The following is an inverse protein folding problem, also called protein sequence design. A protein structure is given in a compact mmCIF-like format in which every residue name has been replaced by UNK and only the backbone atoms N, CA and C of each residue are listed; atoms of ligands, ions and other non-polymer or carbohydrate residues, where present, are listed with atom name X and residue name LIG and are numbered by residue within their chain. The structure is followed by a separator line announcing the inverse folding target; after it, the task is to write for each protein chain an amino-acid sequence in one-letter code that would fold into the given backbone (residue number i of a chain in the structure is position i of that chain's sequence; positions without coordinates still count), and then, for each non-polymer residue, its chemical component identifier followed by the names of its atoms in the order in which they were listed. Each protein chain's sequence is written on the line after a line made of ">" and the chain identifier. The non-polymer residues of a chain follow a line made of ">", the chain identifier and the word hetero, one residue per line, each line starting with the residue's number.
data_IF_909698077644
#
_entry.id   IF_909698077644
#
_cell.length_a   1.000
_cell.length_b   1.000
_cell.length_c   1.000
_cell.angle_alpha   90.00
_cell.angle_beta   90.00
_cell.angle_gamma   90.00
#
_symmetry.space_group_name_H-M   'P 1'
#
loop_
_entity.id
_entity.type
_entity.pdbx_description
1 polymer ?
#
# COMPACT_ATOMS: atom_id res chain seq x y z
N UNK A 1 30.05 -77.16 33.11
CA UNK A 1 29.90 -77.36 34.71
C UNK A 1 28.87 -76.14 35.36
N UNK A 2 28.00 -75.36 34.45
CA UNK A 2 27.37 -74.67 35.78
C UNK A 2 25.49 -75.18 36.03
N UNK A 3 25.14 -75.16 37.56
CA UNK A 3 24.00 -75.18 37.75
C UNK A 3 22.76 -74.34 37.20
N UNK A 4 21.46 -74.62 36.70
CA UNK A 4 20.18 -73.69 36.76
C UNK A 4 19.35 -74.08 38.04
N UNK A 5 19.62 -72.84 38.62
CA UNK A 5 17.86 -73.09 39.96
C UNK A 5 17.50 -72.45 39.32
N UNK A 6 16.25 -73.04 39.49
CA UNK A 6 14.76 -72.82 39.48
C UNK A 6 14.07 -72.04 40.02
N UNK A 7 13.54 -71.23 40.21
CA UNK A 7 12.94 -70.63 41.92
C UNK A 7 11.60 -70.21 40.93
N UNK A 8 10.32 -71.22 42.02
CA UNK A 8 8.90 -70.77 41.60
C UNK A 8 8.45 -69.35 42.50
N UNK A 9 7.30 -68.66 41.88
CA UNK A 9 6.97 -67.67 42.60
C UNK A 9 5.42 -67.62 42.36
N UNK A 10 4.88 -67.34 43.72
CA UNK A 10 3.06 -67.92 43.68
C UNK A 10 2.77 -66.80 42.80
N UNK A 11 1.57 -66.75 42.44
CA UNK A 11 0.55 -65.90 41.78
C UNK A 11 -0.32 -65.40 42.94
N UNK A 12 -0.04 -64.20 43.41
CA UNK A 12 -1.40 -63.50 43.74
C UNK A 12 -2.00 -62.30 42.75
N UNK A 13 -3.60 -63.17 42.75
CA UNK A 13 -4.64 -62.33 42.10
C UNK A 13 -5.16 -61.97 42.89
N UNK A 14 -4.96 -60.07 42.93
CA UNK A 14 -5.99 -58.91 43.24
C UNK A 14 -6.83 -58.45 42.24
N UNK A 15 -7.59 -58.08 43.13
CA UNK A 15 -9.20 -57.63 41.76
C UNK A 15 -8.97 -56.44 42.40
N UNK A 16 -8.82 -55.58 41.00
CA UNK A 16 -8.98 -54.65 40.98
C UNK A 16 -10.27 -53.98 40.47
N UNK A 17 -10.92 -53.54 41.19
CA UNK A 17 -11.93 -53.19 40.69
C UNK A 17 -12.01 -51.53 39.92
N UNK A 18 -12.22 -51.64 38.67
CA UNK A 18 -11.55 -50.49 37.81
C UNK A 18 -13.23 -49.66 37.53
N UNK A 19 -13.16 -48.56 38.74
CA UNK A 19 -14.24 -47.36 38.47
C UNK A 19 -13.71 -46.88 37.00
N UNK A 20 -14.73 -47.22 36.15
CA UNK A 20 -15.43 -46.04 34.67
C UNK A 20 -15.89 -44.87 35.30
N UNK A 21 -14.83 -44.04 34.47
CA UNK A 21 -15.52 -42.84 34.34
C UNK A 21 -16.95 -42.65 33.73
N UNK A 22 -17.67 -42.12 33.99
CA UNK A 22 -18.96 -41.64 33.16
C UNK A 22 -18.33 -40.48 32.17
N UNK A 23 -19.66 -40.53 31.18
CA UNK A 23 -19.30 -40.18 29.71
C UNK A 23 -18.95 -38.37 30.73
N UNK A 24 -18.04 -37.47 30.28
CA UNK A 24 -17.76 -36.39 30.03
C UNK A 24 -18.25 -35.67 29.07
N UNK A 25 -19.66 -35.11 29.01
CA UNK A 25 -20.24 -34.28 28.31
C UNK A 25 -19.27 -32.82 28.14
N UNK A 26 -18.61 -33.47 26.52
CA UNK A 26 -18.22 -32.28 26.09
C UNK A 26 -19.18 -31.06 25.48
N UNK A 27 -19.00 -29.62 26.13
CA UNK A 27 -19.85 -28.81 25.79
C UNK A 27 -18.67 -28.49 24.03
N UNK A 28 -19.38 -28.78 22.96
CA UNK A 28 -19.09 -28.20 22.18
C UNK A 28 -19.88 -26.59 21.94
N UNK A 29 -18.48 -25.87 22.45
CA UNK A 29 -18.28 -24.67 21.81
C UNK A 29 -18.41 -24.00 20.37
N UNK A 30 -19.50 -23.98 19.90
CA UNK A 30 -19.89 -23.22 18.85
C UNK A 30 -18.83 -22.59 18.70
N UNK A 31 -17.76 -22.65 17.60
CA UNK A 31 -17.01 -21.21 17.62
C UNK A 31 -17.59 -20.96 16.32
N UNK A 32 -18.60 -19.81 16.93
CA UNK A 32 -19.24 -18.52 15.19
C UNK A 32 -17.68 -18.57 14.36
N UNK A 33 -17.83 -19.25 13.94
CA UNK A 33 -17.27 -19.04 12.36
C UNK A 33 -17.97 -18.27 11.70
N UNK A 34 -18.32 -16.96 11.96
CA UNK A 34 -18.81 -15.74 10.91
C UNK A 34 -17.95 -15.36 10.28
N UNK A 35 -17.84 -16.66 9.41
CA UNK A 35 -16.75 -15.97 8.19
C UNK A 35 -17.39 -14.65 7.20
N UNK A 36 -16.32 -13.68 8.23
CA UNK A 36 -16.20 -11.87 7.24
C UNK A 36 -16.48 -12.59 5.69
N UNK A 37 -17.91 -12.04 5.15
CA UNK A 37 -17.86 -12.41 3.62
C UNK A 37 -17.10 -11.35 2.92
N UNK A 38 -15.66 -12.14 2.24
CA UNK A 38 -15.21 -11.51 1.34
C UNK A 38 -15.90 -10.77 0.25
N UNK A 39 -15.62 -9.58 0.47
CA UNK A 39 -15.86 -8.37 -0.40
C UNK A 39 -14.84 -8.36 -1.35
N UNK A 40 -15.08 -8.59 -2.91
CA UNK A 40 -13.73 -8.52 -3.62
C UNK A 40 -14.26 -7.06 -3.57
N UNK A 41 -13.20 -6.05 -3.96
CA UNK A 41 -13.20 -4.72 -4.62
C UNK A 41 -13.43 -4.44 -5.82
N UNK A 42 -13.71 -3.61 -7.02
CA UNK A 42 -13.45 -3.48 -7.80
C UNK A 42 -11.98 -2.86 -8.07
N UNK A 43 -11.24 -3.61 -9.35
CA UNK A 43 -9.71 -3.21 -9.58
C UNK A 43 -9.34 -2.16 -10.65
N UNK A 44 -8.95 -1.30 -10.53
CA UNK A 44 -8.48 -0.31 -11.80
C UNK A 44 -6.86 -0.12 -12.13
N UNK A 45 -6.45 -0.67 -13.19
CA UNK A 45 -5.45 -0.70 -13.45
C UNK A 45 -4.92 -0.40 -15.16
N UNK A 46 -4.07 -0.01 -15.13
CA UNK A 46 -2.77 0.17 -16.55
C UNK A 46 -1.75 0.51 -16.06
N UNK A 47 -1.14 0.87 -17.19
CA UNK A 47 0.74 1.31 -17.39
C UNK A 47 0.50 1.04 -18.85
N UNK A 48 1.68 1.74 -19.29
CA UNK A 48 2.11 1.93 -20.66
C UNK A 48 3.17 3.93 -20.31
N UNK A 49 3.49 4.27 -21.76
CA UNK A 49 5.01 4.61 -21.76
C UNK A 49 4.89 6.24 -21.55
N UNK A 50 3.46 6.48 -21.12
CA UNK A 50 3.14 7.63 -20.74
C UNK A 50 1.51 8.25 -20.70
N UNK A 51 1.41 8.98 -20.04
CA UNK A 51 0.02 9.79 -19.12
C UNK A 51 -1.09 9.34 -19.89
N UNK A 52 -0.83 9.12 -21.28
CA UNK A 52 -2.12 8.84 -22.08
C UNK A 52 -2.38 7.56 -22.33
N UNK A 53 -1.44 6.66 -21.68
CA UNK A 53 -1.67 5.37 -21.89
C UNK A 53 -2.61 4.79 -20.62
N UNK A 54 -2.19 5.22 -19.20
CA UNK A 54 -3.13 5.18 -18.05
C UNK A 54 -4.08 5.89 -17.48
N UNK A 55 -4.54 7.20 -18.73
CA UNK A 55 -5.46 8.21 -18.40
C UNK A 55 -6.87 7.42 -18.29
N UNK A 56 -7.37 6.67 -19.22
CA UNK A 56 -8.68 5.99 -19.26
C UNK A 56 -9.02 5.27 -18.08
N UNK A 57 -7.68 4.40 -17.65
CA UNK A 57 -8.46 3.87 -16.39
C UNK A 57 -8.13 4.72 -14.82
N UNK A 58 -7.53 5.42 -15.07
CA UNK A 58 -7.51 6.94 -14.09
C UNK A 58 -8.83 7.71 -14.04
N UNK A 59 -9.34 8.03 -15.32
CA UNK A 59 -10.77 8.66 -15.36
C UNK A 59 -12.11 7.65 -15.03
N UNK A 60 -11.72 6.21 -15.26
CA UNK A 60 -13.01 5.14 -14.91
C UNK A 60 -13.18 5.17 -13.24
N UNK A 61 -11.63 4.92 -12.78
CA UNK A 61 -11.23 4.81 -11.25
C UNK A 61 -12.75 6.46 -10.62
N UNK A 62 -11.91 7.65 -10.98
CA UNK A 62 -12.35 9.01 -10.67
C UNK A 62 -14.02 9.25 -10.74
N UNK A 63 -14.66 8.33 -11.89
CA UNK A 63 -15.64 8.03 -12.14
C UNK A 63 -16.77 7.21 -11.28
N UNK A 64 -15.80 5.93 -10.67
CA UNK A 64 -16.38 5.25 -9.77
C UNK A 64 -16.58 5.46 -8.46
N UNK A 65 -15.27 6.37 -8.15
CA UNK A 65 -15.15 7.17 -6.75
C UNK A 65 -16.52 8.26 -6.52
N UNK A 66 -17.01 8.95 -7.68
CA UNK A 66 -17.92 10.12 -7.89
C UNK A 66 -17.68 11.45 -7.58
N UNK A 67 -18.15 12.82 -7.52
CA UNK A 67 -18.14 13.73 -7.67
C UNK A 67 -18.59 14.26 -6.74
N UNK A 68 -18.59 15.62 -6.14
CA UNK A 68 -17.46 16.23 -6.55
C UNK A 68 -15.96 15.95 -6.60
N UNK A 69 -14.88 16.19 -6.91
CA UNK A 69 -13.53 16.54 -6.19
C UNK A 69 -13.06 17.46 -5.26
N UNK A 70 -13.00 17.19 -4.02
CA UNK A 70 -13.62 17.75 -3.01
C UNK A 70 -12.03 18.36 -2.56
N UNK A 71 -11.59 19.76 -2.81
CA UNK A 71 -10.05 20.38 -2.07
C UNK A 71 -10.50 20.69 -0.89
N UNK A 72 -11.49 21.30 -0.42
CA UNK A 72 -11.48 22.29 0.76
C UNK A 72 -11.68 21.40 1.95
N UNK A 73 -11.61 21.72 3.34
CA UNK A 73 -12.57 21.08 4.64
C UNK A 73 -13.70 20.92 4.61
N UNK A 74 -13.80 20.14 5.35
CA UNK A 74 -15.43 19.61 5.29
C UNK A 74 -15.64 18.28 4.66
N UNK A 75 -16.28 17.55 5.30
CA UNK A 75 -16.82 16.14 4.57
C UNK A 75 -18.01 16.14 3.86
N UNK A 76 -18.04 15.58 2.52
CA UNK A 76 -19.03 15.38 2.23
C UNK A 76 -19.82 13.80 2.06
N UNK A 77 -20.98 13.78 1.68
CA UNK A 77 -21.50 12.66 1.99
C UNK A 77 -21.11 11.29 0.77
N UNK A 78 -20.60 12.33 -0.59
CA UNK A 78 -20.18 11.41 -1.42
C UNK A 78 -19.05 11.97 -2.22
N UNK A 79 -18.30 11.45 -3.63
CA UNK A 79 -17.67 11.86 -3.89
C UNK A 79 -15.93 11.38 -3.87
N UNK A 80 -14.68 12.44 -4.22
CA UNK A 80 -13.23 11.48 -3.65
C UNK A 80 -12.59 12.86 -3.42
N UNK A 81 -11.76 12.47 -3.12
CA UNK A 81 -10.51 13.33 -2.97
C UNK A 81 -9.27 13.69 -3.97
N UNK A 82 -7.86 14.11 -4.44
CA UNK A 82 -7.17 13.92 -5.20
C UNK A 82 -5.92 14.78 -5.05
N UNK A 83 -5.01 14.19 -4.69
CA UNK A 83 -3.32 15.09 -4.28
C UNK A 83 -2.58 14.93 -5.72
N UNK A 84 -2.43 15.61 -6.16
CA UNK A 84 -1.31 15.86 -7.43
C UNK A 84 0.06 16.44 -7.11
N UNK A 85 0.24 16.40 -5.55
CA UNK A 85 0.98 17.39 -5.56
C UNK A 85 1.93 18.19 -5.61
N UNK A 86 1.34 19.31 -6.59
CA UNK A 86 2.05 20.27 -7.05
C UNK A 86 1.82 21.72 -6.08
N UNK A 87 0.69 21.71 -5.33
CA UNK A 87 0.30 22.81 -4.39
C UNK A 87 1.64 23.41 -3.87
N UNK A 88 0.87 24.85 -3.71
CA UNK A 88 2.16 25.58 -2.80
C UNK A 88 3.19 25.62 -3.07
N UNK A 89 4.10 25.64 -5.33
CA UNK A 89 5.48 26.06 -5.58
C UNK A 89 5.69 24.35 -6.06
N UNK A 90 5.00 25.21 -7.23
CA UNK A 90 4.90 23.53 -8.23
C UNK A 90 6.70 23.23 -8.81
N UNK A 91 7.62 23.88 -8.99
CA UNK A 91 8.92 23.85 -9.36
C UNK A 91 9.92 23.37 -7.81
N UNK A 92 9.10 23.34 -7.01
CA UNK A 92 10.14 23.45 -5.58
C UNK A 92 10.19 21.78 -5.26
N UNK A 93 11.41 21.47 -4.33
CA UNK A 93 11.74 20.78 -3.59
C UNK A 93 11.53 20.70 -2.33
N UNK A 94 10.68 19.86 -1.72
CA UNK A 94 10.11 20.09 -0.05
C UNK A 94 11.11 19.64 0.78
N UNK A 95 11.73 20.36 1.90
CA UNK A 95 12.22 19.31 2.98
C UNK A 95 11.71 18.02 3.20
N UNK A 96 11.98 16.99 3.48
CA UNK A 96 11.81 15.36 4.07
C UNK A 96 11.14 15.70 5.63
N UNK A 97 9.72 15.20 5.53
CA UNK A 97 9.18 15.11 6.65
C UNK A 97 7.81 14.04 6.94
N UNK A 98 7.74 13.46 8.14
CA UNK A 98 7.26 12.50 8.70
C UNK A 98 6.52 12.99 9.82
N UNK A 99 5.21 12.95 9.73
CA UNK A 99 3.94 12.69 9.36
C UNK A 99 3.97 13.80 8.48
N UNK A 100 3.75 13.63 7.29
CA UNK A 100 3.31 14.51 6.17
C UNK A 100 1.30 15.10 6.34
N UNK A 101 1.56 16.21 6.67
CA UNK A 101 -0.19 16.72 7.16
C UNK A 101 -0.88 18.02 6.35
N UNK A 102 0.14 18.46 5.42
CA UNK A 102 -0.30 19.45 4.25
C UNK A 102 -1.55 19.32 3.97
N UNK A 103 -1.69 18.19 3.64
CA UNK A 103 -3.61 17.91 2.97
C UNK A 103 -4.66 17.43 4.28
N UNK A 104 -3.89 16.92 5.49
CA UNK A 104 -4.96 16.74 6.38
C UNK A 104 -5.81 17.20 6.26
N UNK A 105 -5.99 19.15 7.01
CA UNK A 105 -7.24 19.43 7.07
C UNK A 105 -7.99 19.60 5.86
N UNK A 106 -7.41 19.83 4.28
CA UNK A 106 -8.20 19.93 3.49
C UNK A 106 -9.00 18.87 2.61
N UNK A 107 -8.06 17.69 2.73
CA UNK A 107 -8.69 16.23 2.19
C UNK A 107 -8.30 15.28 3.05
N UNK A 108 -8.07 15.19 4.57
CA UNK A 108 -8.07 14.07 5.46
C UNK A 108 -7.21 12.84 5.49
N UNK A 109 -6.00 13.55 4.37
CA UNK A 109 -5.11 12.48 4.14
C UNK A 109 -3.71 12.49 4.74
N UNK A 110 -3.01 11.91 6.00
CA UNK A 110 -1.61 12.23 6.49
C UNK A 110 -0.70 10.82 6.05
N UNK A 111 0.14 11.08 5.65
CA UNK A 111 1.57 10.04 4.91
C UNK A 111 2.37 9.88 6.04
N UNK A 112 2.45 8.55 6.24
CA UNK A 112 4.05 8.39 6.76
C UNK A 112 4.72 7.24 6.28
N UNK A 113 6.32 7.54 6.44
CA UNK A 113 7.31 6.42 6.25
C UNK A 113 7.85 6.05 7.40
N UNK A 114 8.44 4.61 7.54
CA UNK A 114 9.40 4.44 8.66
C UNK A 114 11.24 5.08 7.99
N UNK A 115 11.19 5.84 6.96
CA UNK A 115 12.24 6.45 6.35
C UNK A 115 12.62 7.82 7.18
N UNK A 116 13.30 8.71 6.98
CA UNK A 116 13.74 10.23 7.07
C UNK A 116 12.40 11.41 6.84
N UNK A 117 11.40 10.66 6.41
CA UNK A 117 10.61 11.47 5.82
C UNK A 117 9.72 11.90 4.62
N UNK A 118 9.04 12.28 4.20
CA UNK A 118 8.42 12.04 2.34
C UNK A 118 8.43 13.73 1.97
N UNK A 119 9.11 13.78 0.78
CA UNK A 119 9.07 14.76 -0.09
C UNK A 119 8.00 14.77 -1.47
N UNK A 120 8.16 16.28 -1.94
CA UNK A 120 7.22 16.68 -2.99
C UNK A 120 8.78 17.31 -4.19
N UNK A 121 9.02 16.67 -4.88
CA UNK A 121 10.02 17.38 -6.04
C UNK A 121 9.45 17.11 -7.28
N UNK A 122 9.76 17.97 -8.39
CA UNK A 122 9.91 17.65 -10.18
C UNK A 122 11.32 16.81 -10.02
N UNK A 123 11.01 15.60 -11.25
CA UNK A 123 12.44 14.69 -11.13
C UNK A 123 13.46 15.38 -11.21
N UNK A 124 13.45 16.43 -12.42
CA UNK A 124 15.07 17.01 -11.81
C UNK A 124 14.94 18.81 -11.56
N UNK A 125 15.54 19.67 -12.57
CA UNK A 125 15.17 21.01 -12.43
C UNK A 125 14.31 22.39 -11.27
N UNK A 126 13.71 23.02 -11.44
CA UNK A 126 12.97 23.70 -10.36
C UNK A 126 14.42 24.43 -9.62
N UNK A 127 13.50 25.32 -8.74
CA UNK A 127 14.48 26.32 -8.18
C UNK A 127 15.65 25.58 -6.87
N UNK A 128 15.43 24.28 -6.71
CA UNK A 128 16.12 23.14 -5.90
C UNK A 128 17.09 21.95 -6.44
N UNK A 129 16.41 22.09 -8.07
CA UNK A 129 17.43 21.23 -8.73
C UNK A 129 16.10 19.50 -8.95
N UNK A 130 15.26 19.36 -7.81
CA UNK A 130 14.09 18.35 -7.86
C UNK A 130 15.03 17.19 -7.66
N UNK A 131 14.10 15.61 -7.42
CA UNK A 131 14.91 14.39 -7.32
C UNK A 131 16.59 14.33 -7.39
N UNK A 132 16.78 14.44 -8.75
CA UNK A 132 18.14 14.86 -9.10
C UNK A 132 18.85 15.61 -7.88
N UNK A 133 18.25 16.80 -7.83
CA UNK A 133 19.35 17.24 -7.06
C UNK A 133 19.24 16.52 -4.89
N UNK A 134 17.96 16.38 -4.91
CA UNK A 134 17.57 15.78 -3.50
C UNK A 134 18.85 14.91 -3.44
N UNK A 135 18.75 13.38 -4.35
CA UNK A 135 19.64 12.15 -4.17
C UNK A 135 20.73 12.53 -4.32
N UNK A 136 21.54 13.53 -5.33
CA UNK A 136 22.56 13.26 -6.09
C UNK A 136 22.77 12.58 -7.04
N UNK A 137 21.71 11.86 -7.62
CA UNK A 137 21.28 11.40 -8.72
C UNK A 137 21.27 12.18 -10.03
N UNK A 138 21.84 12.48 -10.62
CA UNK A 138 21.31 13.17 -12.88
C UNK A 138 20.45 12.15 -13.74
N UNK A 139 20.22 10.61 -13.17
CA UNK A 139 19.69 10.08 -14.29
C UNK A 139 18.10 10.40 -13.96
N UNK A 140 18.07 11.00 -12.50
CA UNK A 140 16.28 10.72 -11.98
C UNK A 140 15.72 11.34 -12.63
N UNK A 141 15.85 12.76 -13.51
CA UNK A 141 15.64 13.62 -14.69
C UNK A 141 15.02 13.20 -15.73
N UNK A 142 14.99 12.14 -16.32
CA UNK A 142 14.98 11.17 -17.22
C UNK A 142 14.40 9.62 -17.11
N UNK A 143 14.82 9.13 -15.68
CA UNK A 143 13.72 7.68 -15.69
C UNK A 143 12.57 8.03 -14.87
N UNK A 144 12.20 9.51 -14.39
CA UNK A 144 11.09 9.63 -13.95
C UNK A 144 10.29 10.48 -14.58
N UNK A 145 9.12 10.10 -14.75
CA UNK A 145 8.13 11.12 -15.50
C UNK A 145 6.74 11.68 -14.70
N UNK A 146 6.35 12.51 -14.86
CA UNK A 146 4.63 12.75 -13.97
C UNK A 146 3.88 12.45 -15.00
N UNK A 147 2.33 12.02 -14.20
CA UNK A 147 1.02 11.98 -14.68
C UNK A 147 0.60 13.45 -14.86
N UNK A 148 1.12 14.37 -13.80
CA UNK A 148 0.05 15.62 -13.47
C UNK A 148 1.47 16.13 -13.45
N UNK A 149 2.20 17.23 -14.25
CA UNK A 149 2.81 17.73 -13.92
C UNK A 149 2.90 18.88 -12.77
N UNK A 150 3.78 19.11 -11.84
CA UNK A 150 5.48 18.75 -12.44
C UNK A 150 5.90 18.03 -10.89
N UNK A 151 5.31 17.37 -9.62
CA UNK A 151 6.01 17.24 -9.21
C UNK A 151 5.55 15.10 -8.40
N UNK A 152 6.83 14.69 -8.19
CA UNK A 152 6.25 13.68 -7.93
C UNK A 152 6.62 13.87 -5.75
N UNK A 153 5.72 12.55 -5.70
CA UNK A 153 6.07 12.33 -4.26
C UNK A 153 6.60 10.81 -3.96
N UNK A 154 7.86 11.01 -2.92
CA UNK A 154 8.69 10.12 -2.65
C UNK A 154 8.82 10.04 -1.50
N UNK A 155 9.25 9.01 -0.39
CA UNK A 155 9.54 8.43 0.38
C UNK A 155 11.31 8.86 0.24
N UNK A 156 12.12 9.12 1.36
CA UNK A 156 13.43 9.32 1.68
C UNK A 156 13.90 9.03 2.76
N UNK A 157 14.75 7.70 2.42
CA UNK A 157 15.66 6.45 3.30
C UNK A 157 14.94 5.22 3.89
N UNK A 158 13.47 5.26 2.70
CA UNK A 158 12.37 4.10 2.92
C UNK A 158 12.47 4.37 1.22
N UNK A 159 11.41 2.75 0.88
CA UNK A 159 10.21 2.59 -0.45
C UNK A 159 9.37 2.29 0.64
N UNK A 160 8.68 2.92 1.40
CA UNK A 160 7.22 2.54 2.41
C UNK A 160 6.70 3.86 2.22
N UNK A 161 5.38 4.27 2.11
CA UNK A 161 4.49 5.04 2.37
C UNK A 161 3.38 4.68 3.01
N UNK A 162 3.02 5.03 4.00
CA UNK A 162 1.33 4.92 4.61
C UNK A 162 0.40 5.67 4.86
N UNK A 163 -0.44 5.21 3.97
CA UNK A 163 -1.75 6.58 3.93
C UNK A 163 -2.73 6.31 5.14
N UNK A 164 -3.16 7.32 6.13
CA UNK A 164 -3.96 7.24 6.83
C UNK A 164 -5.31 8.33 6.57
N UNK A 165 -6.60 8.18 7.18
CA UNK A 165 -7.21 8.91 6.81
C UNK A 165 -8.20 9.16 7.71
N UNK A 166 -8.62 11.00 7.90
CA UNK A 166 -9.23 11.58 8.64
C UNK A 166 -10.45 12.13 8.34
N UNK A 167 -11.38 12.81 8.86
CA UNK A 167 -12.60 13.27 7.79
C UNK A 167 -11.82 14.89 7.72
N UNK A 168 -12.04 15.54 6.53
CA UNK A 168 -11.87 16.72 6.17
C UNK A 168 -12.23 17.69 7.12
N UNK A 169 -11.42 18.61 7.56
CA UNK A 169 -11.85 19.54 8.69
C UNK A 169 -11.55 19.61 10.12
N UNK A 170 -11.49 18.02 10.61
CA UNK A 170 -11.32 17.39 11.94
C UNK A 170 -9.42 17.97 12.19
N UNK A 171 -8.35 18.37 11.49
CA UNK A 171 -7.13 18.00 11.19
C UNK A 171 -6.44 17.29 12.28
N UNK A 172 -7.07 16.02 11.63
CA UNK A 172 -6.66 14.66 12.42
C UNK A 172 -7.47 14.17 13.60
N UNK A 173 -8.02 14.62 14.27
CA UNK A 173 -9.03 14.56 15.20
C UNK A 173 -9.53 13.24 15.33
N UNK A 174 -10.29 13.24 14.05
CA UNK A 174 -11.68 11.89 14.07
C UNK A 174 -10.67 11.50 12.54
N UNK A 175 -10.34 9.91 12.78
CA UNK A 175 -10.09 8.94 12.17
C UNK A 175 -11.53 8.66 11.48
N UNK A 176 -11.19 8.12 9.91
CA UNK A 176 -12.39 7.87 8.77
C UNK A 176 -11.76 6.98 7.83
N UNK A 177 -12.59 6.46 7.06
CA UNK A 177 -12.27 5.30 6.05
C UNK A 177 -13.12 5.90 4.81
N UNK A 178 -12.06 5.36 3.97
CA UNK A 178 -12.44 5.88 2.42
C UNK A 178 -13.08 4.34 1.59
N UNK A 179 -14.13 4.69 0.44
CA UNK A 179 -14.61 3.51 -0.14
C UNK A 179 -13.46 3.08 -1.16
N UNK A 180 -12.55 3.57 -1.55
CA UNK A 180 -11.23 3.26 -2.71
C UNK A 180 -9.72 4.10 -2.22
N UNK A 181 -9.21 4.05 -2.84
CA UNK A 181 -7.62 4.35 -2.95
C UNK A 181 -6.89 3.72 -4.21
N UNK A 182 -6.33 5.35 -4.86
CA UNK A 182 -5.46 4.71 -5.93
C UNK A 182 -4.60 5.59 -6.33
N UNK A 183 -3.34 5.25 -6.88
CA UNK A 183 -1.77 5.65 -7.01
C UNK A 183 -1.82 5.64 -8.46
N UNK A 184 -0.65 6.60 -8.73
CA UNK A 184 -0.03 6.43 -9.88
C UNK A 184 1.18 6.45 -9.63
N UNK A 185 1.88 5.71 -10.84
CA UNK A 185 3.65 5.44 -10.22
C UNK A 185 4.17 5.54 -11.88
N UNK A 186 5.48 6.18 -10.94
CA UNK A 186 6.44 6.17 -12.41
C UNK A 186 7.43 5.26 -12.44
N UNK A 187 7.83 4.65 -13.43
CA UNK A 187 9.12 3.56 -13.55
C UNK A 187 8.87 2.38 -12.63
N UNK A 188 7.61 1.59 -12.80
CA UNK A 188 7.40 0.07 -12.66
C UNK A 188 7.94 -0.77 -13.67
N UNK A 189 8.90 -1.52 -13.44
CA UNK A 189 9.69 -2.17 -13.93
C UNK A 189 9.62 -3.79 -14.34
N UNK A 190 9.49 -3.84 -13.05
CA UNK A 190 8.71 -5.26 -12.73
C UNK A 190 7.57 -5.74 -12.90
N UNK A 191 7.14 -6.86 -13.24
CA UNK A 191 8.17 -8.08 -13.17
C UNK A 191 8.91 -8.38 -14.36
N UNK A 192 8.97 -7.71 -15.30
CA UNK A 192 9.93 -7.86 -16.66
C UNK A 192 11.31 -7.52 -17.00
N UNK A 193 11.71 -6.38 -15.96
CA UNK A 193 13.19 -6.10 -16.18
C UNK A 193 13.37 -4.92 -15.15
N UNK A 194 14.39 -4.67 -14.59
CA UNK A 194 14.53 -3.61 -13.92
C UNK A 194 15.62 -2.60 -15.18
N UNK A 195 15.41 -1.66 -14.88
CA UNK A 195 16.20 -0.32 -16.13
C UNK A 195 15.97 -0.65 -17.21
N UNK A 196 15.86 0.57 -18.01
CA UNK A 196 15.83 0.81 -19.76
C UNK A 196 16.39 -0.42 -20.42
N UNK A 197 15.57 -1.20 -21.23
CA UNK A 197 15.98 -2.21 -22.26
C UNK A 197 16.49 -3.73 -21.66
N UNK A 198 16.44 -3.98 -20.51
CA UNK A 198 17.03 -5.07 -20.09
C UNK A 198 15.98 -5.67 -19.50
N UNK A 199 16.05 -6.97 -20.12
CA UNK A 199 15.24 -8.11 -19.64
C UNK A 199 16.11 -9.23 -18.49
N UNK A 200 15.47 -8.94 -17.17
CA UNK A 200 15.70 -9.92 -16.03
C UNK A 200 14.67 -11.15 -15.92
N UNK A 201 14.56 -12.09 -16.47
CA UNK A 201 13.55 -12.91 -16.59
C UNK A 201 13.32 -13.32 -15.20
N UNK A 202 12.30 -13.35 -15.01
CA UNK A 202 11.75 -14.26 -13.70
C UNK A 202 12.10 -13.52 -12.09
N UNK A 203 12.04 -12.29 -12.20
CA UNK A 203 11.56 -11.04 -11.52
C UNK A 203 10.20 -10.85 -10.96
N UNK A 204 9.79 -11.48 -9.65
CA UNK A 204 8.60 -10.98 -9.39
C UNK A 204 8.25 -9.49 -9.22
N UNK A 205 6.91 -9.03 -8.90
CA UNK A 205 6.54 -8.06 -9.14
C UNK A 205 6.64 -6.96 -7.44
N UNK A 206 6.73 -6.42 -7.31
CA UNK A 206 7.88 -5.35 -6.18
C UNK A 206 6.95 -4.51 -5.80
N UNK A 207 6.35 -3.67 -6.99
CA UNK A 207 5.42 -2.48 -6.30
C UNK A 207 4.05 -2.52 -5.96
N UNK A 208 3.87 -3.02 -4.27
CA UNK A 208 2.60 -3.41 -3.72
C UNK A 208 2.08 -2.39 -2.89
N UNK A 209 0.45 -2.62 -2.95
CA UNK A 209 0.10 -1.99 -2.23
C UNK A 209 -1.35 -2.48 -1.54
N UNK A 210 -1.43 -2.46 -0.49
CA UNK A 210 -1.94 -2.46 0.28
C UNK A 210 -2.69 -2.32 1.37
N UNK A 211 -3.98 -2.64 1.17
CA UNK A 211 -5.83 -2.08 1.93
C UNK A 211 -5.71 -2.66 3.04
N UNK A 212 -5.73 -2.05 4.64
CA UNK A 212 -6.09 -2.25 5.69
C UNK A 212 -7.40 -1.53 6.40
N UNK A 213 -8.06 -2.37 7.04
CA UNK A 213 -9.62 -1.93 7.84
C UNK A 213 -9.29 -1.30 9.24
N UNK A 214 -10.05 -1.12 9.79
CA UNK A 214 -10.02 -0.08 11.15
C UNK A 214 -9.37 -0.77 12.13
N UNK A 215 -9.57 -2.39 11.96
CA UNK A 215 -9.09 -3.43 13.15
C UNK A 215 -7.57 -3.74 12.84
N UNK A 216 -6.43 -2.94 11.57
CA UNK A 216 -5.77 -3.39 10.67
C UNK A 216 -5.85 -4.89 10.45
N UNK A 217 -6.98 -5.18 10.08
CA UNK A 217 -7.33 -6.78 9.02
C UNK A 217 -7.29 -6.17 7.52
N UNK A 218 -5.62 -7.13 6.77
CA UNK A 218 -5.88 -6.93 5.47
C UNK A 218 -6.99 -6.86 4.67
N UNK A 219 -7.91 -6.01 3.93
CA UNK A 219 -8.61 -6.30 2.70
C UNK A 219 -8.68 -6.74 1.64
N UNK A 220 -7.55 -6.44 1.05
CA UNK A 220 -7.23 -6.66 0.28
C UNK A 220 -5.54 -5.73 -0.68
N UNK A 221 -4.84 -6.86 -0.91
CA UNK A 221 -3.37 -6.03 -1.57
C UNK A 221 -3.83 -6.63 -3.44
N UNK A 222 -3.12 -5.52 -4.12
CA UNK A 222 -2.26 -6.05 -5.57
C UNK A 222 -1.00 -5.20 -5.62
N UNK A 223 -0.51 -6.08 -6.65
CA UNK A 223 0.92 -5.23 -7.42
C UNK A 223 0.36 -4.49 -8.39
N UNK A 224 1.15 -2.98 -8.45
CA UNK A 224 1.19 -2.31 -9.83
C UNK A 224 1.74 -3.33 -10.87
N UNK A 225 0.83 -2.83 -11.86
CA UNK A 225 1.20 -3.54 -13.27
C UNK A 225 2.38 -2.84 -14.06
N UNK A 226 3.42 -3.42 -14.25
CA UNK A 226 4.58 -3.21 -14.84
C UNK A 226 4.48 -2.30 -16.35
N UNK A 227 4.82 -1.46 -16.43
CA UNK A 227 5.35 -1.16 -17.85
C UNK A 227 7.39 -0.34 -17.93
N UNK A 228 8.04 -1.60 -18.22
CA UNK A 228 9.29 -1.62 -18.53
C UNK A 228 9.76 -0.30 -19.23
N UNK A 229 10.78 0.65 -18.61
CA UNK A 229 11.65 1.56 -19.45
C UNK A 229 10.96 2.71 -18.70
N UNK A 230 11.95 4.21 -18.92
CA UNK A 230 12.30 5.29 -18.25
C UNK A 230 11.02 5.86 -18.77
N UNK A 231 10.34 6.80 -17.47
CA UNK A 231 9.48 7.64 -17.67
C UNK A 231 8.07 7.14 -17.79
N UNK A 232 7.88 5.71 -17.80
CA UNK A 232 7.00 5.02 -17.97
C UNK A 232 5.95 5.00 -16.48
N UNK A 233 4.55 5.04 -17.17
CA UNK A 233 3.42 5.36 -15.74
C UNK A 233 2.53 4.00 -15.59
N UNK A 234 2.42 3.73 -14.43
CA UNK A 234 1.59 2.54 -13.91
C UNK A 234 0.20 3.02 -13.04
N UNK A 235 -0.80 2.78 -13.00
CA UNK A 235 -1.91 3.34 -12.40
C UNK A 235 -2.07 1.62 -11.56
N UNK A 236 -3.15 2.25 -10.24
CA UNK A 236 -3.43 1.04 -9.59
C UNK A 236 -4.75 1.64 -8.83
N UNK A 237 -5.75 1.13 -8.66
CA UNK A 237 -7.31 1.92 -7.88
C UNK A 237 -7.69 0.65 -7.49
N UNK A 238 -8.19 0.75 -6.14
CA UNK A 238 -9.35 -0.24 -5.89
C UNK A 238 -9.88 0.37 -4.93
N UNK A 239 -11.84 -0.38 -5.53
CA UNK A 239 -13.02 0.76 -4.40
C UNK A 239 -13.51 -1.06 -4.50
N UNK A 240 -14.28 -0.95 -3.03
CA UNK A 240 -15.24 -1.28 -2.56
C UNK A 240 -16.37 -0.53 -2.80
N UNK A 241 -17.80 -1.31 -2.33
CA UNK A 241 -18.95 -0.70 -2.31
C UNK A 241 -19.49 0.17 -1.22
N UNK A 242 -18.42 -0.11 0.16
CA UNK A 242 -18.60 0.93 1.25
C UNK A 242 -17.32 1.71 1.30
N UNK A 243 -17.09 2.47 2.22
CA UNK A 243 -16.17 3.31 3.22
C UNK A 243 -15.30 2.76 4.23
N UNK A 244 -14.35 1.79 3.87
CA UNK A 244 -13.97 0.95 4.27
C UNK A 244 -12.20 0.54 5.14
N UNK A 245 -11.48 1.33 3.64
CA UNK A 245 -10.07 1.56 3.81
C UNK A 245 -9.89 2.75 4.97
N UNK A 246 -9.09 1.72 6.23
CA UNK A 246 -8.98 3.31 7.13
C UNK A 246 -7.12 3.52 6.76
N UNK A 247 -6.39 2.50 6.24
CA UNK A 247 -4.94 2.65 5.82
C UNK A 247 -4.92 2.35 4.66
N UNK A 248 -3.62 2.40 3.83
CA UNK A 248 -3.01 2.10 2.92
C UNK A 248 -1.27 2.26 2.86
N UNK A 249 -1.14 1.06 2.81
CA UNK A 249 0.66 0.89 2.83
C UNK A 249 0.96 0.57 1.08
N UNK A 250 1.50 1.40 1.11
CA UNK A 250 2.43 1.39 -0.52
C UNK A 250 3.97 1.15 -0.32
N UNK A 251 4.59 -0.27 -0.98
CA UNK A 251 6.03 -0.10 -1.01
C UNK A 251 6.40 -0.45 -3.02
N UNK A 252 7.10 0.76 -2.87
CA UNK A 252 7.38 1.33 -4.45
C UNK A 252 8.79 0.68 -4.50
N UNK A 253 8.66 -0.07 -5.43
CA UNK A 253 9.86 -0.44 -6.15
C UNK A 253 10.39 -1.24 -4.94
N UNK A 254 11.83 -2.07 -5.12
CA UNK A 254 12.58 -2.73 -3.93
C UNK A 254 13.26 -2.54 -3.50
N UNK A 255 13.93 -1.02 -3.88
CA UNK A 255 15.10 -0.28 -3.00
C UNK A 255 14.00 1.21 -2.59
N UNK A 256 15.34 1.80 -2.11
CA UNK A 256 15.35 2.98 -0.99
C UNK A 256 15.49 3.90 -2.63
N UNK A 257 14.97 5.18 -2.26
CA UNK A 257 15.55 6.24 -2.84
C UNK A 257 17.11 6.92 -2.94
N UNK A 258 17.70 7.20 -3.58
CA UNK A 258 18.76 7.90 -3.82
C UNK A 258 19.62 6.28 -4.23
N UNK A 259 19.38 5.57 -4.21
CA UNK A 259 19.94 4.01 -5.39
C UNK A 259 19.68 4.29 -7.36
N UNK A 260 20.48 3.72 -7.68
CA UNK A 260 20.29 3.85 -9.28
C UNK A 260 19.39 2.92 -9.34
N UNK A 261 18.25 3.15 -10.63
CA UNK A 261 17.38 2.18 -11.23
C UNK A 261 18.34 1.78 -12.29
N UNK A 262 18.50 0.25 -12.34
CA UNK A 262 19.19 -0.41 -12.54
C UNK A 262 18.52 -1.86 -13.09
N UNK A 263 19.51 -3.00 -13.77
CA UNK A 263 19.06 -4.04 -13.56
C UNK A 263 19.23 -5.12 -12.29
N UNK A 264 19.44 -4.90 -11.24
CA UNK A 264 18.88 -5.16 -9.51
C UNK A 264 18.05 -4.81 -9.07
N UNK A 265 17.84 -3.41 -9.81
CA UNK A 265 16.71 -2.55 -8.33
C UNK A 265 15.67 -1.61 -9.30
N UNK A 266 14.53 -1.81 -8.99
CA UNK A 266 13.52 -1.14 -10.00
C UNK A 266 13.55 0.01 -8.75
N UNK A 267 13.67 1.08 -8.58
CA UNK A 267 13.65 2.47 -8.46
C UNK A 267 11.90 3.18 -8.46
N UNK A 268 10.62 2.88 -7.75
CA UNK A 268 10.03 3.67 -8.48
C UNK A 268 9.21 4.88 -7.44
N UNK A 269 8.65 5.93 -8.24
CA UNK A 269 8.32 6.96 -7.41
C UNK A 269 6.97 6.77 -7.84
N UNK A 270 5.81 8.26 -6.56
CA UNK A 270 4.75 8.29 -6.76
C UNK A 270 4.37 9.40 -7.53
N UNK A 271 3.31 9.72 -7.82
CA UNK A 271 2.51 10.92 -8.35
C UNK A 271 1.02 10.65 -7.54
N UNK A 272 0.04 11.36 -8.70
CA UNK A 272 -1.38 11.21 -8.26
C UNK A 272 -2.06 10.47 -7.26
N UNK A 273 -2.22 11.20 -6.09
CA UNK A 273 -3.17 9.57 -5.26
C UNK A 273 -4.70 10.55 -5.13
N UNK A 274 -5.22 9.53 -5.60
CA UNK A 274 -7.04 9.55 -5.50
C UNK A 274 -7.96 8.57 -4.61
N UNK A 275 -8.87 9.61 -3.80
CA UNK A 275 -9.66 8.42 -2.74
C UNK A 275 -11.07 8.99 -2.68
N UNK A 276 -11.55 8.02 -2.29
CA UNK A 276 -12.95 8.51 -1.74
C UNK A 276 -13.36 9.44 -0.40
N UNK A 277 -14.80 9.73 -0.68
CA UNK A 277 -14.27 10.78 0.24
C UNK A 277 -14.68 10.29 1.77
N UNK A 278 -13.30 10.45 2.58
CA UNK A 278 -13.18 10.06 3.52
C UNK A 278 -15.05 10.54 4.58
N UNK A 279 -15.17 9.02 5.60
CA UNK A 279 -16.53 9.05 6.21
C UNK A 279 -16.07 8.64 7.32
N UNK A 280 -16.96 8.66 8.68
CA UNK A 280 -16.93 8.46 9.42
C UNK A 280 -17.07 6.99 9.64
N UNK A 281 -15.97 6.40 10.56
CA UNK A 281 -16.29 4.91 10.97
C UNK A 281 -17.58 4.63 11.30
N UNK A 282 -18.12 3.56 10.89
CA UNK A 282 -19.52 3.46 11.31
C UNK A 282 -19.68 2.92 13.00
#
# INVERSE_FOLDING_TARGET
>A
MKKYTLLTLATIMGLLAVMMPGPVRQTAHAQDNTTKDFVAPTVFQAAGPNAASIQSSVDAFRAALGNPNNGNAGSLATGRREINWDGGGADTTTAPVTPFNVFLNTRGGQFTTPGVGLSQAPPSGGAQGGLASLFGNTTYGTTFSTFSPVRLFTPVGSNITNALFFLPGSNGTVAATVSGFGVVFTDVDQPDGSGPGEKHGNRGANTLVEFFGVDGELLFSSFAPASPGDGSLSFIGIKFTDARIASVRITAGDVVTGQDDDKKNDLVMMDDFIYGEPQLIP
#
